data_IF_111302898849
#
_entry.id   IF_111302898849
#
_cell.length_a   1.000
_cell.length_b   1.000
_cell.length_c   1.000
_cell.angle_alpha   90.00
_cell.angle_beta   90.00
_cell.angle_gamma   90.00
#
_symmetry.space_group_name_H-M   'P 1'
#
loop_
_entity.id
_entity.type
_entity.pdbx_description
1 polymer ?
#
# COMPACT_ATOMS: atom_id res chain seq x y z
N UNK A 1 -13.03 -12.38 8.11
CA UNK A 1 -14.02 -13.27 7.34
C UNK A 1 -13.45 -14.51 6.38
N UNK A 2 -12.02 -13.95 5.98
CA UNK A 2 -11.42 -14.57 4.56
C UNK A 2 -10.34 -15.95 5.45
N UNK A 3 -9.83 -15.81 6.64
CA UNK A 3 -9.31 -16.50 7.41
C UNK A 3 -8.10 -16.42 7.27
N UNK A 4 -7.51 -15.89 6.18
CA UNK A 4 -5.80 -15.80 5.58
C UNK A 4 -5.25 -15.08 6.23
N UNK A 5 -3.68 -15.53 6.53
CA UNK A 5 -2.99 -15.01 7.04
C UNK A 5 -2.32 -14.20 6.22
N UNK A 6 -2.41 -12.39 6.45
CA UNK A 6 -1.36 -11.63 5.81
C UNK A 6 -0.21 -11.35 6.09
N UNK A 7 0.18 -10.84 7.12
CA UNK A 7 1.51 -10.82 7.77
C UNK A 7 1.99 -11.85 8.87
N UNK A 8 3.16 -11.87 9.10
CA UNK A 8 3.83 -12.47 9.92
C UNK A 8 5.10 -12.03 10.87
N UNK A 9 5.42 -11.71 12.09
CA UNK A 9 6.46 -11.18 12.30
C UNK A 9 6.64 -12.03 13.66
N UNK A 10 8.26 -12.44 13.76
CA UNK A 10 8.99 -13.28 14.94
C UNK A 10 9.74 -12.31 15.63
N UNK A 11 9.76 -12.12 16.68
CA UNK A 11 10.59 -11.83 17.65
C UNK A 11 11.38 -12.62 18.59
N UNK A 12 12.97 -12.36 19.12
CA UNK A 12 13.27 -13.19 19.99
C UNK A 12 12.72 -13.15 21.63
N UNK A 13 13.14 -14.05 22.61
CA UNK A 13 12.84 -13.65 23.92
C UNK A 13 13.50 -12.13 24.23
N UNK A 14 14.34 -11.78 24.15
CA UNK A 14 15.01 -10.73 24.10
C UNK A 14 14.84 -9.23 23.80
N UNK A 15 13.78 -9.56 22.84
CA UNK A 15 13.59 -8.13 22.53
C UNK A 15 11.80 -7.85 22.79
N UNK A 16 11.49 -6.47 22.90
CA UNK A 16 10.20 -6.23 23.19
C UNK A 16 9.09 -6.02 21.86
N UNK A 17 8.10 -6.14 21.55
CA UNK A 17 7.67 -5.93 20.18
C UNK A 17 7.62 -4.70 20.14
N UNK A 18 7.31 -3.79 19.16
CA UNK A 18 6.52 -2.67 18.70
C UNK A 18 4.84 -2.64 18.39
N UNK A 19 4.46 -2.29 19.65
CA UNK A 19 2.85 -2.44 19.11
C UNK A 19 2.18 -1.54 18.38
N UNK A 20 2.57 -0.23 18.25
CA UNK A 20 2.07 0.65 17.17
C UNK A 20 2.56 -0.11 15.88
N UNK A 21 3.46 -0.47 15.69
CA UNK A 21 4.25 -1.02 14.02
C UNK A 21 2.77 -2.09 13.88
N UNK A 22 2.45 -2.65 15.08
CA UNK A 22 1.43 -3.97 14.54
C UNK A 22 0.07 -3.08 14.37
N UNK A 23 -0.69 -2.11 14.91
CA UNK A 23 -1.56 -1.43 14.82
C UNK A 23 -1.78 -0.52 13.33
N UNK A 24 -0.31 -0.01 12.70
CA UNK A 24 0.09 0.63 11.80
C UNK A 24 -0.09 -0.45 10.77
N UNK A 25 0.25 -1.84 10.50
CA UNK A 25 0.14 -2.49 9.76
C UNK A 25 -1.34 -3.32 9.59
N UNK A 26 -1.58 -3.45 11.00
CA UNK A 26 -3.60 -3.63 10.32
C UNK A 26 -4.33 -2.52 9.55
N UNK A 27 -4.02 -1.60 9.93
CA UNK A 27 -4.58 0.01 9.22
C UNK A 27 -4.37 -0.15 8.02
N UNK A 28 -2.67 -0.30 7.42
CA UNK A 28 -2.66 -0.33 6.08
C UNK A 28 -3.21 -1.54 4.91
N UNK A 29 -3.34 -3.00 6.09
CA UNK A 29 -3.92 -3.59 5.48
C UNK A 29 -5.54 -3.69 4.84
N UNK A 30 -6.57 -3.34 6.15
CA UNK A 30 -7.57 -2.34 5.62
C UNK A 30 -7.99 -1.32 4.70
N UNK A 31 -6.80 -0.86 4.66
CA UNK A 31 -6.98 0.14 3.76
C UNK A 31 -6.42 -0.44 2.70
N UNK A 32 -5.62 -1.44 2.10
CA UNK A 32 -5.41 -2.30 0.88
C UNK A 32 -6.35 -2.55 0.98
N UNK A 33 -7.54 -3.27 1.55
CA UNK A 33 -8.32 -4.23 1.11
C UNK A 33 -9.92 -2.92 0.82
N UNK A 34 -9.78 -2.29 1.00
CA UNK A 34 -10.81 -1.21 0.56
C UNK A 34 -10.50 -0.12 -0.64
N UNK A 35 -9.68 0.17 -0.33
CA UNK A 35 -9.37 0.58 -1.68
C UNK A 35 -8.24 0.19 -2.84
N UNK A 36 -7.91 -1.02 -2.66
CA UNK A 36 -6.74 -1.71 -3.84
C UNK A 36 -5.87 -0.93 -3.96
N UNK A 37 -5.66 -0.05 -3.21
CA UNK A 37 -4.21 0.47 -3.43
C UNK A 37 -3.53 -0.09 -2.86
N UNK A 38 -2.06 0.21 -2.77
CA UNK A 38 -0.52 -0.26 -2.12
C UNK A 38 -0.09 0.91 -1.62
N UNK A 39 0.28 0.72 -0.10
CA UNK A 39 1.07 1.75 0.48
C UNK A 39 2.59 1.17 0.57
N UNK A 40 3.36 2.94 0.52
CA UNK A 40 4.21 2.80 0.25
C UNK A 40 5.30 2.39 1.54
N UNK A 41 6.57 2.34 1.71
CA UNK A 41 7.51 2.03 2.58
C UNK A 41 7.19 3.20 3.54
N UNK A 42 7.13 3.18 5.10
CA UNK A 42 6.58 4.25 6.37
C UNK A 42 5.49 4.78 6.15
N UNK A 43 4.58 4.56 5.22
CA UNK A 43 3.23 4.66 5.26
C UNK A 43 2.29 4.94 6.48
N UNK A 44 1.64 6.06 6.93
CA UNK A 44 0.81 6.22 7.89
C UNK A 44 -0.67 6.62 7.24
N UNK A 45 -1.87 6.47 8.11
CA UNK A 45 -3.20 7.19 7.92
C UNK A 45 -3.23 8.67 6.98
N UNK A 46 -3.83 8.59 6.19
CA UNK A 46 -3.41 10.45 5.24
C UNK A 46 -2.06 10.15 4.48
N UNK A 47 -1.22 9.50 4.42
CA UNK A 47 0.00 9.91 3.15
C UNK A 47 -1.01 8.86 2.02
N UNK A 48 -0.06 9.76 0.91
CA UNK A 48 -0.68 9.23 -0.68
C UNK A 48 -0.28 7.50 -0.61
N UNK A 49 -1.22 6.65 -1.44
CA UNK A 49 -1.70 5.08 -1.92
C UNK A 49 -0.50 4.95 -3.03
N UNK A 50 -0.12 4.31 -3.26
CA UNK A 50 0.58 3.70 -4.87
C UNK A 50 -0.78 2.85 -5.35
N UNK A 51 -0.99 3.54 -6.73
CA UNK A 51 -1.64 2.95 -7.85
C UNK A 51 -0.94 1.52 -7.95
N UNK A 52 -1.49 0.09 -8.53
CA UNK A 52 -1.02 -0.52 -8.54
C UNK A 52 -0.40 -0.76 -10.05
N UNK A 53 0.89 -1.30 -10.05
CA UNK A 53 1.30 -0.95 -11.82
C UNK A 53 0.35 -1.65 -12.90
N UNK A 54 0.50 -1.14 -14.18
CA UNK A 54 -0.31 -1.29 -15.31
C UNK A 54 0.46 -2.78 -15.91
N UNK A 55 -0.27 -3.51 -16.20
CA UNK A 55 0.19 -4.76 -16.88
C UNK A 55 -0.04 -5.26 -18.42
N UNK A 56 -0.33 -3.64 -19.35
CA UNK A 56 -0.29 -3.49 -20.43
C UNK A 56 0.18 -2.49 -21.01
N UNK A 57 0.54 -2.11 -22.38
CA UNK A 57 1.40 -1.02 -22.32
C UNK A 57 -0.12 0.30 -22.47
N UNK A 58 -1.23 -0.46 -23.21
CA UNK A 58 -2.50 0.07 -23.29
C UNK A 58 -2.95 0.75 -21.96
N UNK A 59 -3.02 -0.07 -20.30
CA UNK A 59 -3.10 0.71 -19.16
C UNK A 59 -2.12 1.65 -18.76
N UNK A 60 -0.76 1.61 -19.03
CA UNK A 60 -0.06 2.41 -19.25
C UNK A 60 0.05 3.90 -19.63
N UNK A 61 -0.66 3.84 -21.00
CA UNK A 61 -0.69 4.74 -21.63
C UNK A 61 -1.88 5.85 -21.37
N UNK A 62 -2.83 4.82 -20.79
CA UNK A 62 -4.30 5.85 -20.23
C UNK A 62 -3.48 6.59 -18.74
N UNK A 63 -2.88 5.36 -18.08
CA UNK A 63 -2.36 6.24 -16.45
C UNK A 63 -1.49 7.04 -16.62
N UNK A 64 -0.90 7.25 -17.84
CA UNK A 64 -0.34 8.57 -17.83
C UNK A 64 -0.56 9.69 -18.02
N UNK A 65 -1.88 9.65 -19.05
CA UNK A 65 -3.11 10.39 -19.14
C UNK A 65 -4.13 10.94 -17.98
N UNK A 66 -3.98 10.21 -17.32
CA UNK A 66 -4.87 10.72 -15.80
C UNK A 66 -4.20 11.56 -15.15
N UNK A 67 -5.35 12.47 -15.11
CA UNK A 67 -5.09 13.64 -14.12
C UNK A 67 -5.05 13.20 -12.59
N UNK A 68 -5.93 12.51 -12.19
CA UNK A 68 -5.78 12.06 -10.88
C UNK A 68 -5.16 11.63 -10.15
N UNK A 69 -4.00 11.09 -10.91
CA UNK A 69 -2.49 9.96 -10.33
C UNK A 69 -1.52 11.27 -10.46
N UNK A 70 -0.65 11.49 -9.96
CA UNK A 70 0.66 11.76 -9.40
C UNK A 70 1.28 10.97 -10.12
N UNK A 71 2.10 10.96 -11.47
CA UNK A 71 3.13 9.74 -11.44
C UNK A 71 4.55 10.45 -11.88
N UNK A 72 5.37 9.69 -11.41
CA UNK A 72 6.94 10.18 -11.85
C UNK A 72 7.43 8.91 -12.39
N UNK A 73 6.84 7.87 -12.81
CA UNK A 73 7.08 7.37 -14.33
C UNK A 73 5.68 6.04 -14.70
N UNK A 74 5.15 5.65 -15.35
CA UNK A 74 4.13 4.97 -16.09
C UNK A 74 3.54 3.63 -14.67
N UNK A 75 4.98 3.40 -14.06
CA UNK A 75 4.69 1.99 -13.53
C UNK A 75 4.51 2.65 -11.86
N UNK A 76 4.86 4.04 -11.65
CA UNK A 76 4.88 4.63 -10.51
C UNK A 76 3.98 5.79 -10.13
N UNK A 77 3.04 5.46 -10.02
CA UNK A 77 1.88 6.94 -9.80
C UNK A 77 0.82 6.26 -8.63
N UNK A 78 1.00 7.65 -7.81
CA UNK A 78 0.57 8.09 -6.37
C UNK A 78 -1.31 8.52 -6.78
N UNK A 79 -1.85 8.39 -5.37
CA UNK A 79 -3.09 8.58 -5.03
C UNK A 79 -3.36 9.35 -3.89
N UNK A 80 -3.25 10.33 -3.63
CA UNK A 80 -3.84 10.85 -2.09
C UNK A 80 -5.36 10.35 -1.78
N UNK A 81 -5.48 10.01 -0.31
CA UNK A 81 -6.77 9.37 -0.24
C UNK A 81 -7.77 9.99 -0.06
#
# INVERSE_FOLDING_TARGET
DKQMMRAMIYYPLTTGRNVDEIVRLVTALQTNDDTGLATPANWRPGDPLIVPPPQTQEEAEERVKDPSVECTDWYFCTKKP
#
